data_IF_138691721401
#
_entry.id   IF_138691721401
#
_cell.length_a   1.000
_cell.length_b   1.000
_cell.length_c   1.000
_cell.angle_alpha   90.00
_cell.angle_beta   90.00
_cell.angle_gamma   90.00
#
_symmetry.space_group_name_H-M   'P 1'
#
loop_
_entity.id
_entity.type
_entity.pdbx_description
1 polymer ?
#
# COMPACT_ATOMS: atom_id res chain seq x y z
N UNK A 1 1.08 -44.49 8.40
CA UNK A 1 1.39 -43.47 7.36
C UNK A 1 1.04 -43.96 6.11
N UNK A 2 -0.33 -42.86 6.06
CA UNK A 2 -1.26 -42.64 5.47
C UNK A 2 -0.97 -41.75 4.23
N UNK A 3 -0.45 -41.83 2.91
CA UNK A 3 0.34 -40.70 2.31
C UNK A 3 -0.84 -39.87 2.10
N UNK A 4 0.03 -38.82 2.46
CA UNK A 4 -0.40 -37.23 2.33
C UNK A 4 0.10 -36.69 0.76
N UNK A 5 -0.76 -37.57 -0.67
CA UNK A 5 -0.43 -37.00 -1.58
C UNK A 5 -1.40 -36.04 -1.95
N UNK A 6 -0.65 -35.08 -1.95
CA UNK A 6 -1.34 -33.27 -2.76
C UNK A 6 -2.39 -33.43 -3.74
N UNK A 7 -3.77 -33.24 -3.47
CA UNK A 7 -4.40 -33.17 -4.24
C UNK A 7 -4.27 -33.21 -5.76
N UNK A 8 -4.71 -34.12 -7.39
CA UNK A 8 -4.27 -33.51 -7.85
C UNK A 8 -4.59 -31.93 -9.00
N UNK A 9 -3.52 -31.53 -8.95
CA UNK A 9 -3.71 -30.14 -9.68
C UNK A 9 -4.23 -30.33 -11.29
N UNK A 10 -5.39 -30.10 -11.55
CA UNK A 10 -5.88 -30.00 -13.14
C UNK A 10 -5.17 -29.07 -13.54
N UNK A 11 -4.43 -28.92 -14.96
CA UNK A 11 -3.77 -27.65 -15.62
C UNK A 11 -3.89 -27.88 -17.24
N UNK A 12 -4.33 -26.91 -17.78
CA UNK A 12 -4.56 -26.43 -19.31
C UNK A 12 -3.32 -26.92 -20.17
N UNK A 13 -3.02 -27.95 -20.83
CA UNK A 13 -2.29 -28.56 -21.42
C UNK A 13 -1.62 -27.37 -23.17
N UNK A 14 -2.30 -26.38 -22.98
CA UNK A 14 -1.67 -25.20 -24.01
C UNK A 14 -1.16 -24.57 -23.42
N UNK A 15 -1.80 -24.14 -22.33
CA UNK A 15 -0.71 -22.75 -21.77
C UNK A 15 -0.08 -22.76 -20.10
N UNK A 16 0.05 -24.41 -19.97
CA UNK A 16 0.81 -25.00 -18.65
C UNK A 16 0.18 -24.10 -17.34
N UNK A 17 -1.24 -23.01 -17.02
CA UNK A 17 -2.08 -22.64 -15.60
C UNK A 17 -2.46 -23.79 -15.66
N UNK A 18 -3.11 -23.56 -14.14
CA UNK A 18 -3.64 -23.87 -13.54
C UNK A 18 -5.59 -24.28 -14.13
N UNK A 19 -6.39 -25.13 -13.93
CA UNK A 19 -7.91 -24.88 -14.29
C UNK A 19 -8.11 -24.16 -13.05
N UNK A 20 -8.66 -22.85 -12.87
CA UNK A 20 -9.85 -22.50 -11.37
C UNK A 20 -11.03 -21.87 -12.11
N UNK A 21 -12.02 -22.29 -10.75
CA UNK A 21 -13.22 -21.83 -10.74
C UNK A 21 -14.03 -20.85 -11.21
N UNK A 22 -13.14 -19.97 -11.64
CA UNK A 22 -13.64 -19.06 -12.00
C UNK A 22 -13.23 -18.53 -13.63
N UNK A 23 -12.93 -20.06 -14.29
CA UNK A 23 -12.12 -20.15 -15.84
C UNK A 23 -13.51 -20.72 -16.47
N UNK A 24 -13.73 -20.58 -18.09
CA UNK A 24 -14.77 -20.83 -18.78
C UNK A 24 -13.36 -22.41 -18.99
N UNK A 25 -14.38 -23.14 -19.22
CA UNK A 25 -13.36 -24.42 -19.59
C UNK A 25 -14.30 -25.60 -20.26
N UNK A 26 -13.48 -25.72 -21.46
CA UNK A 26 -14.12 -26.99 -22.68
C UNK A 26 -13.57 -27.95 -22.60
N UNK A 27 -14.30 -29.04 -22.38
CA UNK A 27 -13.65 -30.33 -22.99
C UNK A 27 -13.87 -30.50 -24.38
N UNK A 28 -13.32 -31.13 -25.10
CA UNK A 28 -13.51 -31.44 -26.49
C UNK A 28 -13.96 -33.21 -26.63
N UNK A 29 -14.72 -33.51 -27.82
CA UNK A 29 -15.13 -34.99 -28.14
C UNK A 29 -13.76 -36.34 -27.55
N UNK A 30 -12.64 -36.09 -27.27
CA UNK A 30 -12.02 -37.09 -26.75
C UNK A 30 -11.99 -36.96 -25.05
N UNK A 31 -12.72 -35.86 -24.10
CA UNK A 31 -12.51 -35.97 -23.04
C UNK A 31 -11.74 -34.66 -22.65
N UNK A 32 -10.51 -34.64 -23.12
CA UNK A 32 -9.53 -33.80 -22.77
C UNK A 32 -10.26 -32.35 -22.46
N UNK A 33 -9.79 -31.71 -21.31
CA UNK A 33 -10.15 -30.45 -21.01
C UNK A 33 -9.38 -29.32 -21.13
N UNK A 34 -9.58 -28.18 -21.53
CA UNK A 34 -9.02 -27.02 -22.00
C UNK A 34 -9.67 -25.34 -21.37
N UNK A 35 -8.68 -24.08 -21.07
CA UNK A 35 -9.63 -23.36 -21.01
C UNK A 35 -9.83 -22.98 -22.22
N UNK A 36 -11.47 -22.28 -22.46
CA UNK A 36 -11.83 -22.32 -23.78
C UNK A 36 -11.09 -21.39 -24.69
N UNK A 37 -10.50 -20.20 -24.41
CA UNK A 37 -9.67 -19.59 -25.36
C UNK A 37 -8.85 -20.56 -25.74
N UNK A 38 -8.08 -20.86 -24.56
CA UNK A 38 -7.19 -21.84 -25.51
C UNK A 38 -7.28 -22.47 -26.40
N UNK A 39 -8.34 -23.65 -26.57
CA UNK A 39 -8.82 -24.52 -27.32
C UNK A 39 -9.89 -24.02 -28.78
N UNK A 40 -9.94 -22.70 -28.59
CA UNK A 40 -10.48 -22.19 -29.77
C UNK A 40 -9.64 -21.89 -30.68
N UNK A 41 -8.39 -21.28 -29.68
CA UNK A 41 -7.44 -20.37 -31.19
C UNK A 41 -6.43 -21.75 -31.26
N UNK A 42 -6.37 -22.91 -30.35
CA UNK A 42 -6.07 -24.18 -31.10
C UNK A 42 -6.83 -24.33 -32.35
N UNK A 43 -8.23 -24.46 -32.43
CA UNK A 43 -8.94 -25.12 -32.93
C UNK A 43 -8.79 -24.46 -34.73
N UNK A 44 -8.36 -23.30 -34.71
CA UNK A 44 -7.95 -22.35 -35.80
C UNK A 44 -7.30 -22.98 -36.59
N UNK A 45 -6.07 -23.41 -36.02
CA UNK A 45 -5.25 -23.97 -36.50
C UNK A 45 -4.62 -25.50 -36.77
N UNK A 46 -5.54 -26.32 -35.41
CA UNK A 46 -5.59 -28.26 -35.98
C UNK A 46 -7.09 -28.24 -35.55
N UNK A 47 -7.37 -29.62 -36.14
CA UNK A 47 -9.07 -30.38 -35.51
C UNK A 47 -8.66 -31.37 -34.77
N UNK A 48 -7.43 -31.64 -34.36
CA UNK A 48 -6.83 -32.04 -33.38
C UNK A 48 -6.61 -32.18 -31.98
N UNK A 49 -6.74 -33.25 -31.10
CA UNK A 49 -6.31 -32.96 -29.77
C UNK A 49 -4.95 -32.46 -29.24
N UNK A 50 -4.30 -31.44 -28.46
CA UNK A 50 -3.52 -31.02 -28.32
C UNK A 50 -2.62 -31.84 -27.43
N UNK A 51 -3.32 -32.90 -27.24
CA UNK A 51 -3.20 -34.24 -26.09
C UNK A 51 -3.08 -35.96 -26.51
N UNK A 52 -4.01 -36.17 -27.64
CA UNK A 52 -3.52 -36.82 -27.78
C UNK A 52 -4.39 -37.52 -29.18
N UNK A 53 -4.29 -36.54 -29.85
CA UNK A 53 -4.70 -36.12 -31.39
C UNK A 53 -6.11 -36.78 -31.89
N UNK A 54 -6.50 -36.96 -31.37
CA UNK A 54 -7.97 -37.46 -31.87
C UNK A 54 -8.52 -36.48 -32.47
N UNK A 55 -9.32 -36.64 -33.21
CA UNK A 55 -10.06 -35.43 -34.46
C UNK A 55 -11.12 -34.99 -33.83
N UNK A 56 -11.62 -33.87 -33.77
CA UNK A 56 -12.32 -33.28 -32.11
C UNK A 56 -12.94 -32.85 -33.24
N UNK A 57 -14.74 -33.24 -33.77
CA UNK A 57 -15.52 -32.11 -34.38
C UNK A 57 -16.46 -31.25 -33.33
N UNK A 58 -16.34 -31.62 -31.94
CA UNK A 58 -16.95 -30.20 -31.05
C UNK A 58 -16.44 -30.36 -29.95
N UNK A 59 -17.25 -29.26 -29.25
CA UNK A 59 -16.41 -28.75 -27.46
C UNK A 59 -17.83 -28.73 -26.74
N UNK A 60 -17.60 -29.25 -25.61
CA UNK A 60 -19.05 -28.70 -24.71
C UNK A 60 -18.23 -27.85 -23.93
N UNK A 61 -18.96 -26.94 -23.40
CA UNK A 61 -18.79 -26.36 -21.98
C UNK A 61 -18.83 -26.91 -20.75
N UNK A 62 -17.57 -27.47 -19.58
CA UNK A 62 -17.92 -27.74 -18.59
C UNK A 62 -17.66 -27.16 -17.33
N UNK A 63 -18.73 -27.39 -16.29
CA UNK A 63 -18.54 -26.41 -14.86
C UNK A 63 -17.99 -27.42 -14.18
N UNK A 64 -16.41 -27.38 -13.51
CA UNK A 64 -16.27 -28.23 -12.92
C UNK A 64 -16.47 -27.35 -11.14
N UNK A 65 -16.96 -28.69 -10.44
CA UNK A 65 -17.24 -28.01 -9.06
C UNK A 65 -16.24 -28.29 -7.86
N UNK A 66 -15.01 -27.06 -8.15
CA UNK A 66 -14.07 -27.10 -7.55
C UNK A 66 -13.91 -27.13 -5.91
N UNK A 67 -13.61 -27.96 -4.96
CA UNK A 67 -13.51 -28.10 -3.59
C UNK A 67 -12.77 -26.83 -2.93
N UNK A 68 -12.88 -26.00 -2.47
CA UNK A 68 -12.32 -24.87 -2.42
C UNK A 68 -11.46 -24.83 -1.43
N UNK A 69 -11.47 -26.22 -0.24
CA UNK A 69 -10.71 -26.60 0.59
C UNK A 69 -9.71 -27.36 0.43
N UNK A 70 -9.62 -28.14 -0.74
CA UNK A 70 -8.61 -29.24 -1.32
C UNK A 70 -7.65 -28.79 -2.60
N UNK A 71 -8.38 -27.16 -2.83
CA UNK A 71 -7.25 -26.75 -3.69
C UNK A 71 -6.11 -26.03 -3.73
N UNK A 72 -6.27 -25.37 -2.17
CA UNK A 72 -4.79 -24.73 -1.51
C UNK A 72 -3.80 -25.62 -0.99
N UNK A 73 -2.53 -25.65 -1.76
CA UNK A 73 -1.49 -25.99 -1.21
C UNK A 73 -1.08 -25.49 0.12
N UNK A 74 -1.12 -26.04 1.04
CA UNK A 74 -0.73 -25.56 2.66
C UNK A 74 0.24 -24.77 2.26
N UNK A 75 1.56 -25.30 1.52
CA UNK A 75 2.37 -24.12 1.26
C UNK A 75 2.25 -23.22 0.40
N UNK A 76 1.22 -22.67 -0.42
CA UNK A 76 0.83 -21.57 -0.60
C UNK A 76 -0.07 -20.15 0.14
N UNK A 77 -0.61 -21.36 1.19
CA UNK A 77 -1.55 -20.54 2.22
C UNK A 77 -0.41 -19.80 3.26
N UNK A 78 0.65 -20.79 3.59
CA UNK A 78 1.71 -20.65 4.67
C UNK A 78 2.65 -19.01 3.64
N UNK A 79 3.03 -19.28 2.44
CA UNK A 79 3.37 -17.93 1.96
C UNK A 79 3.05 -16.90 1.95
N UNK A 80 1.51 -16.96 1.77
CA UNK A 80 0.44 -15.91 1.51
C UNK A 80 0.88 -14.99 3.19
N UNK A 81 0.53 -16.10 4.17
CA UNK A 81 0.38 -15.43 5.39
C UNK A 81 1.68 -15.14 6.01
N UNK A 82 3.04 -15.48 5.53
CA UNK A 82 4.22 -14.80 5.93
C UNK A 82 4.27 -13.29 5.02
N UNK A 83 3.87 -13.28 4.17
CA UNK A 83 3.73 -11.81 3.49
C UNK A 83 3.13 -11.25 4.58
N UNK A 84 1.15 -11.53 4.61
CA UNK A 84 0.92 -10.83 5.48
C UNK A 84 1.26 -10.17 6.58
N UNK A 85 1.93 -11.11 7.30
CA UNK A 85 2.33 -10.74 8.60
C UNK A 85 3.59 -9.89 8.92
N UNK A 86 4.56 -9.91 7.62
CA UNK A 86 4.97 -8.85 7.19
C UNK A 86 4.69 -7.78 6.68
N UNK A 87 3.95 -7.54 6.35
CA UNK A 87 2.93 -5.93 5.78
C UNK A 87 2.01 -5.61 7.28
N UNK A 88 1.57 -6.25 8.31
CA UNK A 88 1.18 -5.61 9.90
C UNK A 88 2.11 -5.44 10.33
N UNK A 89 2.95 -5.84 10.35
CA UNK A 89 4.43 -5.37 11.01
C UNK A 89 5.10 -3.73 10.43
N UNK A 90 5.25 -3.85 9.21
CA UNK A 90 4.97 -2.84 8.62
C UNK A 90 4.17 -1.86 9.13
N UNK A 91 2.95 -1.88 8.65
CA UNK A 91 1.74 -1.01 9.06
C UNK A 91 1.93 -0.55 10.71
N UNK A 92 2.01 -1.31 11.63
CA UNK A 92 2.04 -1.04 12.51
C UNK A 92 3.36 -0.26 12.99
N UNK A 93 4.80 -0.38 12.54
CA UNK A 93 5.60 0.54 12.58
C UNK A 93 5.56 1.86 12.09
N UNK A 94 5.12 2.10 10.55
CA UNK A 94 4.84 3.66 9.89
C UNK A 94 3.71 3.85 11.03
N UNK A 95 2.39 3.33 11.53
CA UNK A 95 1.61 4.16 12.48
C UNK A 95 2.05 4.62 14.19
N UNK A 96 3.16 3.89 14.49
CA UNK A 96 3.92 4.46 15.29
C UNK A 96 4.69 5.68 15.01
N UNK A 97 5.57 5.67 13.44
CA UNK A 97 6.11 6.72 13.56
C UNK A 97 5.92 7.98 13.20
N UNK A 98 4.61 8.22 12.36
CA UNK A 98 3.23 8.84 12.43
C UNK A 98 2.48 9.46 13.90
N UNK A 99 2.44 8.56 14.74
CA UNK A 99 1.82 9.15 16.22
C UNK A 99 2.99 9.99 16.71
N UNK A 100 4.20 9.93 16.90
CA UNK A 100 5.41 10.20 17.15
C UNK A 100 5.74 11.55 16.69
N UNK A 101 5.68 11.21 15.50
CA UNK A 101 5.54 12.60 14.70
C UNK A 101 4.59 13.85 14.71
N UNK A 102 3.39 13.25 14.83
CA UNK A 102 2.36 14.26 15.40
C UNK A 102 2.88 14.84 16.96
N UNK A 103 3.19 14.17 17.46
CA UNK A 103 3.46 14.64 19.11
C UNK A 103 4.58 15.36 18.88
N UNK A 104 5.82 15.56 18.22
CA UNK A 104 6.52 16.73 17.96
C UNK A 104 6.15 17.57 17.57
N UNK A 105 5.05 17.78 16.48
CA UNK A 105 4.32 18.57 15.96
C UNK A 105 3.92 19.75 16.88
N UNK A 106 2.84 19.03 17.68
CA UNK A 106 1.99 19.45 18.45
C UNK A 106 3.14 20.25 19.76
N UNK A 107 4.12 19.62 20.25
CA UNK A 107 5.45 19.90 20.79
C UNK A 107 6.19 21.05 20.28
N UNK A 108 5.51 21.35 18.94
CA UNK A 108 6.56 22.38 18.00
C UNK A 108 5.79 23.67 17.59
N UNK A 109 4.41 23.55 18.09
CA UNK A 109 3.86 24.40 17.89
C UNK A 109 3.15 25.12 19.02
N UNK A 110 3.40 24.81 20.48
CA UNK A 110 3.28 24.62 21.69
C UNK A 110 4.43 26.01 21.70
N UNK A 111 5.28 25.36 21.70
CA UNK A 111 6.81 26.58 21.71
C UNK A 111 6.64 27.78 20.73
N UNK A 112 6.08 27.33 19.41
CA UNK A 112 6.15 28.30 18.95
C UNK A 112 5.03 29.68 19.24
N UNK A 113 4.14 29.29 19.96
CA UNK A 113 2.95 29.92 20.65
C UNK A 113 3.79 30.99 22.01
N UNK A 114 4.47 30.04 22.93
CA UNK A 114 5.31 31.03 23.85
C UNK A 114 6.48 31.93 23.15
N UNK A 115 7.12 31.34 21.74
CA UNK A 115 7.81 32.34 21.58
C UNK A 115 7.37 33.72 20.69
N UNK A 116 6.36 33.43 19.99
CA UNK A 116 5.24 34.64 19.89
C UNK A 116 5.18 35.83 20.49
N UNK A 117 4.47 35.21 22.18
CA UNK A 117 4.58 35.93 22.97
C UNK A 117 5.36 36.34 23.87
N UNK A 118 6.98 36.31 23.50
CA UNK A 118 7.77 36.41 24.25
C UNK A 118 8.57 37.67 23.48
N UNK A 119 8.03 37.28 22.01
CA UNK A 119 8.64 38.22 20.71
C UNK A 119 7.59 39.42 20.74
N UNK A 120 6.34 39.42 21.11
CA UNK A 120 5.74 40.25 21.42
C UNK A 120 5.68 41.53 22.92
N UNK A 121 6.26 40.75 23.91
CA UNK A 121 6.49 41.14 25.25
C UNK A 121 7.95 42.53 24.84
N UNK A 122 9.33 41.22 24.09
CA UNK A 122 10.36 42.00 23.73
C UNK A 122 10.10 43.62 23.08
N UNK A 123 8.81 43.56 21.92
CA UNK A 123 8.98 44.49 20.71
C UNK A 123 8.03 45.78 22.14
N UNK A 124 7.32 45.72 22.97
CA UNK A 124 7.02 46.22 23.86
C UNK A 124 7.82 47.12 24.22
N UNK A 125 8.86 46.14 25.26
CA UNK A 125 9.75 46.54 26.04
C UNK A 125 10.74 47.52 25.36
N UNK A 126 10.96 47.13 23.81
CA UNK A 126 11.95 47.86 22.98
C UNK A 126 11.24 49.25 22.74
N UNK A 127 9.97 49.16 22.58
CA UNK A 127 9.12 50.63 22.05
C UNK A 127 9.45 51.55 23.35
N UNK A 128 8.83 51.44 24.68
CA UNK A 128 9.39 51.55 25.70
C UNK A 128 10.44 52.45 26.46
N UNK A 129 11.54 51.83 25.69
CA UNK A 129 12.91 52.27 25.99
C UNK A 129 13.38 53.04 25.02
N UNK A 130 12.74 53.32 23.65
CA UNK A 130 13.38 54.32 22.77
C UNK A 130 12.43 55.61 23.48
N UNK A 131 11.16 55.50 23.81
CA UNK A 131 10.48 56.89 24.15
C UNK A 131 11.34 57.42 25.72
N UNK A 132 12.12 56.18 26.13
CA UNK A 132 12.57 56.69 27.04
C UNK A 132 13.67 57.22 26.91
N UNK A 133 14.66 56.64 25.85
CA UNK A 133 16.34 57.42 25.66
C UNK A 133 15.23 58.94 24.51
N UNK A 134 14.52 59.09 24.32
CA UNK A 134 13.95 60.10 23.25
C UNK A 134 13.86 61.53 24.54
N UNK A 135 13.48 60.71 25.81
CA UNK A 135 12.70 61.66 26.91
C UNK A 135 14.05 62.21 27.55
N UNK A 136 14.54 61.37 27.77
CA UNK A 136 16.65 61.44 28.37
C UNK A 136 17.34 62.68 27.77
N UNK A 137 16.98 62.22 25.96
CA UNK A 137 18.26 63.30 24.59
C UNK A 137 17.26 64.64 25.00
N UNK A 138 16.22 64.74 24.86
CA UNK A 138 15.43 65.95 25.03
C UNK A 138 15.44 66.99 26.86
N UNK A 139 15.83 66.27 27.38
CA UNK A 139 16.43 66.80 28.90
C UNK A 139 17.99 66.97 29.04
N UNK A 140 18.51 66.31 28.15
CA UNK A 140 20.00 66.60 28.42
C UNK A 140 20.10 67.88 27.24
N UNK A 141 19.59 67.94 26.15
CA UNK A 141 19.72 68.99 25.24
C UNK A 141 19.26 70.54 25.91
N UNK A 142 18.35 70.53 26.78
CA UNK A 142 17.86 71.86 27.50
C UNK A 142 18.61 71.96 28.84
N UNK A 143 19.24 71.04 29.33
CA UNK A 143 20.14 71.04 30.25
C UNK A 143 21.29 71.77 29.74
N UNK A 144 22.38 71.45 28.50
CA UNK A 144 23.25 71.94 27.64
C UNK A 144 22.55 73.14 27.01
N UNK A 145 21.42 73.63 27.34
CA UNK A 145 20.86 75.29 26.74
C UNK A 145 21.41 76.03 27.79
N UNK A 146 20.96 75.21 29.15
CA UNK A 146 20.86 75.98 30.58
C UNK A 146 22.56 76.41 30.99
N UNK A 147 23.03 75.39 30.76
CA UNK A 147 24.69 76.06 31.10
C UNK A 147 25.66 76.47 29.95
N UNK A 148 25.42 77.35 29.04
CA UNK A 148 25.77 78.13 28.55
C UNK A 148 25.34 79.54 28.48
N UNK A 149 24.42 79.67 29.72
CA UNK A 149 24.24 81.04 30.32
C UNK A 149 24.82 81.42 31.49
#
# INVERSE_FOLDING_TARGET
MSDMSAPPIIVCSICKEKLIMTDTIDSISCGHIFHHNCIQYWRKRSAECPVCRFQCDGSQRVFLDFDENAIWDAADYAAGNAIIRELQDKLQTCERNLKRAKDRLDGCEAKNLILEEKYTEAKENFKKLMEQNDRLYSQLKEKEREGKK
#
